data_IF_191005432274
#
_entry.id   IF_191005432274
#
_cell.length_a   1.000
_cell.length_b   1.000
_cell.length_c   1.000
_cell.angle_alpha   90.00
_cell.angle_beta   90.00
_cell.angle_gamma   90.00
#
_symmetry.space_group_name_H-M   'P 1'
#
loop_
_entity.id
_entity.type
_entity.pdbx_description
1 polymer ?
#
# COMPACT_ATOMS: atom_id res chain seq x y z
N UNK A 1 -9.43 6.86 22.96
CA UNK A 1 -8.50 6.23 23.84
C UNK A 1 -7.12 5.06 23.16
N UNK A 2 -6.24 5.49 23.77
CA UNK A 2 -5.33 4.70 23.15
C UNK A 2 -5.14 3.55 24.16
N UNK A 3 -5.09 2.13 23.07
CA UNK A 3 -5.27 0.97 24.22
C UNK A 3 -4.14 0.77 25.27
N UNK A 4 -4.51 0.83 26.44
CA UNK A 4 -3.53 0.04 27.97
C UNK A 4 -2.70 -0.66 27.25
N UNK A 5 -1.43 -0.44 27.85
CA UNK A 5 -0.29 -1.40 27.94
C UNK A 5 -0.73 -2.83 28.44
N UNK A 6 -0.34 -3.65 27.53
CA UNK A 6 -0.96 -5.27 27.88
C UNK A 6 -0.01 -6.49 27.26
N UNK A 7 1.14 -5.71 26.31
CA UNK A 7 1.80 -6.34 25.84
C UNK A 7 3.68 -6.05 25.84
N UNK A 8 4.31 -5.77 26.28
CA UNK A 8 5.66 -6.00 26.55
C UNK A 8 5.83 -5.64 24.84
N UNK A 9 6.56 -4.33 25.04
CA UNK A 9 7.02 -3.68 23.60
C UNK A 9 7.38 -4.94 22.81
N UNK A 10 7.43 -5.66 21.53
CA UNK A 10 8.17 -6.47 20.70
C UNK A 10 9.01 -6.07 20.06
N UNK A 11 10.42 -5.59 20.82
CA UNK A 11 11.25 -5.02 20.29
C UNK A 11 11.94 -5.76 18.62
N UNK A 12 11.60 -7.03 18.51
CA UNK A 12 11.80 -7.65 17.65
C UNK A 12 11.23 -7.18 15.79
N UNK A 13 10.46 -6.93 16.50
CA UNK A 13 8.86 -6.34 15.41
C UNK A 13 10.36 -5.01 14.32
N UNK A 14 10.98 -4.54 15.12
CA UNK A 14 11.93 -3.75 14.37
C UNK A 14 13.17 -3.79 13.88
N UNK A 15 13.40 -5.33 13.64
CA UNK A 15 14.70 -6.37 12.93
C UNK A 15 14.37 -5.50 11.76
N UNK A 16 13.33 -6.08 11.15
CA UNK A 16 12.80 -6.39 9.56
C UNK A 16 13.78 -5.06 9.12
N UNK A 17 12.83 -3.36 9.49
CA UNK A 17 12.81 -2.96 8.98
C UNK A 17 14.33 -1.86 8.83
N UNK A 18 14.99 -1.92 10.15
CA UNK A 18 16.11 -1.91 10.35
C UNK A 18 17.33 -2.30 9.53
N UNK A 19 17.25 -3.96 9.69
CA UNK A 19 18.19 -4.97 8.15
C UNK A 19 17.89 -4.70 7.52
N UNK A 20 16.39 -4.44 6.60
CA UNK A 20 16.14 -3.46 5.22
C UNK A 20 16.80 -2.36 5.26
N UNK A 21 16.82 -1.17 6.01
CA UNK A 21 17.69 -0.32 5.78
C UNK A 21 18.83 -0.43 6.02
N UNK A 22 19.53 -1.13 6.96
CA UNK A 22 21.17 -1.20 6.85
C UNK A 22 21.38 -1.88 5.67
N UNK A 23 20.83 -2.71 5.33
CA UNK A 23 21.26 -3.81 3.68
C UNK A 23 21.66 -2.72 2.42
N UNK A 24 20.06 -1.87 2.02
CA UNK A 24 20.06 -0.99 1.30
C UNK A 24 21.09 -0.14 1.44
N UNK A 25 22.10 0.67 2.72
CA UNK A 25 23.32 0.92 3.05
C UNK A 25 24.43 0.48 2.67
N UNK A 26 24.35 -0.85 2.58
CA UNK A 26 25.71 -1.30 2.49
C UNK A 26 25.78 -2.34 0.71
N UNK A 27 24.72 -2.13 0.46
CA UNK A 27 24.68 -2.24 -1.06
C UNK A 27 24.85 -0.91 -2.13
N UNK A 28 24.82 0.63 -1.36
CA UNK A 28 25.03 1.42 -2.01
C UNK A 28 23.71 2.18 -2.55
N UNK A 29 22.37 1.23 -2.29
CA UNK A 29 21.93 1.65 -2.78
C UNK A 29 20.41 2.86 -1.96
N UNK A 30 20.99 3.24 -0.81
CA UNK A 30 20.44 4.04 0.32
C UNK A 30 21.61 4.85 0.78
N UNK A 31 21.77 5.95 0.48
CA UNK A 31 22.82 6.99 1.08
C UNK A 31 22.84 7.35 2.50
N UNK A 32 23.72 7.85 2.56
CA UNK A 32 23.96 8.56 4.43
C UNK A 32 22.59 9.11 4.47
N UNK A 33 22.13 10.08 3.55
CA UNK A 33 20.80 11.02 3.85
C UNK A 33 19.97 9.66 3.95
N UNK A 34 19.17 9.09 2.94
CA UNK A 34 18.50 8.11 2.88
C UNK A 34 18.73 7.38 4.72
N UNK A 35 19.67 7.20 4.74
CA UNK A 35 19.82 6.18 6.35
C UNK A 35 19.20 7.08 7.79
N UNK A 36 20.18 8.53 7.47
CA UNK A 36 19.03 9.35 8.29
C UNK A 36 18.10 9.45 8.44
N UNK A 37 17.21 10.15 7.43
CA UNK A 37 15.73 9.97 7.17
C UNK A 37 15.38 8.41 7.23
N UNK A 38 15.38 7.38 7.02
CA UNK A 38 14.63 6.34 7.43
C UNK A 38 14.68 5.77 9.14
N UNK A 39 16.32 6.36 9.33
CA UNK A 39 16.00 5.98 10.66
C UNK A 39 15.68 6.94 11.80
N UNK A 40 15.47 8.18 11.61
CA UNK A 40 14.02 9.25 11.80
C UNK A 40 12.82 8.70 11.95
N UNK A 41 12.49 8.60 10.24
CA UNK A 41 11.22 7.70 10.52
C UNK A 41 10.68 6.67 11.45
N UNK A 42 11.62 5.96 11.19
CA UNK A 42 11.48 4.59 12.14
C UNK A 42 11.12 4.89 13.41
N UNK A 43 12.36 5.66 14.32
CA UNK A 43 12.18 6.09 15.53
C UNK A 43 10.81 7.19 16.32
N UNK A 44 10.18 8.24 14.78
CA UNK A 44 9.33 8.53 14.66
C UNK A 44 8.00 7.47 14.94
N UNK A 45 8.15 6.50 14.12
CA UNK A 45 6.85 5.10 14.40
C UNK A 45 7.12 4.36 15.93
N UNK A 46 7.96 4.07 16.12
CA UNK A 46 8.84 3.80 17.59
C UNK A 46 8.17 4.62 18.85
N UNK A 47 8.22 5.87 18.37
CA UNK A 47 7.94 7.01 19.68
C UNK A 47 6.41 7.07 19.49
N UNK A 48 5.47 6.09 18.63
CA UNK A 48 3.64 6.58 19.24
C UNK A 48 3.15 6.36 20.69
N UNK A 49 3.83 5.78 21.24
CA UNK A 49 3.55 5.67 23.07
C UNK A 49 4.03 7.32 23.69
N UNK A 50 4.16 8.00 22.91
CA UNK A 50 4.92 9.19 24.09
C UNK A 50 4.30 10.60 23.43
N UNK A 51 4.12 10.31 22.00
CA UNK A 51 3.36 11.40 21.28
C UNK A 51 1.88 11.64 21.22
N UNK A 52 1.08 12.86 21.17
CA UNK A 52 -0.11 12.97 21.06
C UNK A 52 -0.76 12.00 19.78
N UNK A 53 -1.64 11.90 20.09
CA UNK A 53 -2.16 10.57 18.34
C UNK A 53 -2.38 11.75 17.28
N UNK A 54 -2.91 13.06 17.24
CA UNK A 54 -2.90 13.45 16.69
C UNK A 54 -2.12 13.53 15.79
N UNK A 55 -0.88 14.20 16.19
CA UNK A 55 0.35 15.14 15.59
C UNK A 55 1.10 13.15 14.78
N UNK A 56 1.22 12.40 15.77
CA UNK A 56 1.75 11.14 15.64
C UNK A 56 1.17 10.50 14.18
N UNK A 57 -0.31 10.40 14.21
CA UNK A 57 -0.92 9.95 12.60
C UNK A 57 -0.86 10.87 11.89
N UNK A 58 -0.66 12.10 11.96
CA UNK A 58 -0.83 13.12 10.72
C UNK A 58 0.97 13.34 10.20
N UNK A 59 1.73 13.18 11.18
CA UNK A 59 3.54 13.19 10.62
C UNK A 59 4.08 11.62 9.84
N UNK A 60 3.14 10.56 10.58
CA UNK A 60 3.54 9.40 10.09
C UNK A 60 2.65 9.08 8.95
N UNK A 61 1.69 9.87 7.93
CA UNK A 61 0.69 9.38 7.13
C UNK A 61 1.61 10.00 6.07
N UNK A 62 2.20 11.57 6.75
CA UNK A 62 3.04 12.29 5.52
C UNK A 62 4.36 11.68 5.18
N UNK A 63 4.88 11.21 6.60
CA UNK A 63 6.22 10.91 6.12
C UNK A 63 6.29 9.42 5.60
N UNK A 64 5.34 8.54 5.76
CA UNK A 64 5.03 7.45 4.93
C UNK A 64 4.48 7.25 3.45
N UNK A 65 3.58 8.48 3.52
CA UNK A 65 3.52 9.15 1.88
C UNK A 65 4.48 9.65 0.93
N UNK A 66 5.56 10.32 1.68
CA UNK A 66 6.89 10.56 1.27
C UNK A 66 7.50 9.36 0.39
N UNK A 67 7.70 8.91 1.80
CA UNK A 67 8.74 7.58 1.83
C UNK A 67 7.83 6.58 0.16
N UNK A 68 6.46 6.42 0.39
CA UNK A 68 6.16 5.67 -0.70
C UNK A 68 5.71 6.37 -1.93
N UNK A 69 6.01 7.48 -1.72
CA UNK A 69 6.23 8.73 -3.49
C UNK A 69 7.25 8.80 -3.85
N UNK A 70 8.09 8.27 -3.03
CA UNK A 70 9.63 8.84 -4.04
C UNK A 70 9.86 9.44 -3.53
N UNK A 71 9.48 10.83 -2.62
CA UNK A 71 9.71 12.30 -2.53
C UNK A 71 10.93 12.38 -1.64
N UNK A 72 11.56 11.36 -0.52
CA UNK A 72 12.62 11.86 0.09
C UNK A 72 13.95 11.25 -0.58
N UNK A 73 15.05 12.02 -0.40
CA UNK A 73 16.29 11.44 -0.77
C UNK A 73 16.96 10.54 -0.88
N UNK A 74 18.25 10.18 -1.20
CA UNK A 74 18.51 8.98 -0.73
C UNK A 74 18.64 7.63 -0.68
N UNK A 75 17.24 7.51 -1.79
CA UNK A 75 16.78 6.25 -2.01
C UNK A 75 17.35 6.08 -3.56
N UNK A 76 18.08 5.55 -3.77
CA UNK A 76 18.19 4.67 -5.11
C UNK A 76 17.20 3.31 -5.22
N UNK A 77 16.28 3.46 -6.18
CA UNK A 77 15.78 1.98 -6.81
C UNK A 77 16.48 1.41 -7.85
N UNK A 78 16.26 -0.07 -7.44
CA UNK A 78 17.38 -1.05 -7.60
C UNK A 78 15.87 -1.63 -8.69
N UNK A 79 17.35 -1.66 -10.21
CA UNK A 79 16.38 -2.48 -11.15
C UNK A 79 17.22 -4.00 -11.47
N UNK A 80 15.49 -4.87 -11.39
CA UNK A 80 15.83 -6.08 -11.39
C UNK A 80 15.17 -6.89 -12.64
N UNK A 81 14.95 -6.14 -13.54
CA UNK A 81 14.63 -6.60 -15.12
C UNK A 81 14.96 -5.47 -16.08
N UNK A 82 15.26 -5.76 -17.34
CA UNK A 82 15.29 -4.94 -18.25
C UNK A 82 13.85 -4.36 -18.22
N UNK A 83 13.82 -3.61 -19.18
CA UNK A 83 12.37 -2.84 -19.14
C UNK A 83 11.00 -4.23 -20.35
N UNK A 84 10.05 -4.59 -19.45
CA UNK A 84 9.33 -5.88 -19.73
C UNK A 84 8.06 -5.13 -20.57
N UNK A 85 7.47 -5.29 -21.74
CA UNK A 85 6.35 -5.36 -22.63
C UNK A 85 5.51 -6.39 -21.96
N UNK A 86 4.42 -5.97 -21.52
CA UNK A 86 3.23 -6.97 -21.00
C UNK A 86 2.21 -6.56 -21.69
N UNK A 87 2.09 -5.42 -22.76
CA UNK A 87 1.02 -5.35 -23.84
C UNK A 87 1.27 -4.41 -24.41
N UNK A 88 1.03 -4.75 -25.99
CA UNK A 88 0.92 -4.45 -27.40
C UNK A 88 0.64 -2.41 -27.12
N UNK A 89 -0.19 -2.40 -26.82
CA UNK A 89 -0.93 -0.96 -26.61
C UNK A 89 -0.55 -0.11 -25.11
N UNK A 90 0.52 -1.00 -24.30
CA UNK A 90 1.41 -0.16 -23.13
C UNK A 90 2.79 0.05 -22.95
N UNK A 91 2.75 1.11 -22.27
CA UNK A 91 4.50 1.17 -22.49
C UNK A 91 5.25 0.56 -21.32
N UNK A 92 6.71 -0.69 -21.88
CA UNK A 92 7.24 -1.14 -21.06
C UNK A 92 7.60 -1.09 -19.57
N UNK A 93 7.44 -1.84 -18.97
CA UNK A 93 7.71 -1.70 -17.17
C UNK A 93 8.98 -2.05 -16.62
N UNK A 94 9.76 -1.90 -16.53
CA UNK A 94 10.74 -1.83 -15.32
C UNK A 94 10.28 -2.12 -13.97
N UNK A 95 10.43 -3.81 -13.96
CA UNK A 95 10.29 -4.18 -12.07
C UNK A 95 11.57 -3.77 -11.93
N UNK A 96 11.48 -2.86 -10.27
CA UNK A 96 12.22 -2.49 -9.76
C UNK A 96 12.14 -2.20 -8.19
N UNK A 97 13.02 -2.46 -6.71
CA UNK A 97 12.89 -2.68 -5.79
C UNK A 97 13.13 -0.82 -5.22
N UNK A 98 11.72 -0.48 -4.78
CA UNK A 98 11.94 0.78 -3.87
C UNK A 98 12.70 0.72 -2.54
N UNK A 99 13.49 1.14 -2.27
CA UNK A 99 13.99 0.83 -0.72
C UNK A 99 12.99 1.57 -0.15
N UNK A 100 12.72 2.81 0.01
CA UNK A 100 12.34 3.89 0.54
C UNK A 100 10.78 3.34 0.68
N UNK A 101 10.14 2.87 -0.32
CA UNK A 101 8.53 2.41 -0.70
C UNK A 101 8.65 1.50 0.50
N UNK A 102 9.42 0.14 0.29
CA UNK A 102 9.36 -1.23 1.18
C UNK A 102 9.53 -0.58 2.85
N UNK A 103 10.43 0.15 2.97
CA UNK A 103 10.83 0.78 4.06
C UNK A 103 9.33 1.34 5.14
N UNK A 104 9.02 2.14 4.22
CA UNK A 104 7.57 2.67 4.46
C UNK A 104 6.28 1.35 5.20
N UNK A 105 6.56 0.37 4.49
CA UNK A 105 5.91 -1.10 4.73
C UNK A 105 6.37 -1.33 5.69
N UNK A 106 7.62 -1.94 5.63
CA UNK A 106 7.79 -2.87 7.02
C UNK A 106 7.99 -1.85 8.27
N UNK A 107 8.10 -0.57 8.64
CA UNK A 107 7.95 0.55 9.43
C UNK A 107 7.07 0.29 10.32
N UNK A 108 6.17 0.87 9.12
CA UNK A 108 4.55 0.63 9.57
C UNK A 108 3.87 -1.06 10.05
N UNK A 109 4.33 -1.60 9.48
CA UNK A 109 4.16 -3.38 9.55
C UNK A 109 4.74 -3.92 10.86
N UNK A 110 5.56 -3.02 11.47
CA UNK A 110 6.30 -3.35 13.01
C UNK A 110 5.52 -2.56 13.95
N UNK A 111 5.10 -1.10 13.73
CA UNK A 111 4.08 -0.67 14.33
C UNK A 111 2.88 -1.48 14.25
N UNK A 112 2.20 -2.08 13.52
CA UNK A 112 1.35 -2.61 13.27
C UNK A 112 0.93 -3.84 13.80
N UNK A 113 1.85 -4.30 13.90
CA UNK A 113 2.00 -6.08 14.95
C UNK A 113 2.18 -5.49 16.44
N UNK A 114 2.28 -4.46 16.93
CA UNK A 114 2.29 -3.94 18.40
C UNK A 114 0.44 -3.67 18.61
N UNK A 115 -0.32 -3.67 17.68
CA UNK A 115 -1.54 -3.14 18.04
C UNK A 115 -2.43 -4.18 18.45
N UNK A 116 -3.16 -3.85 19.70
CA UNK A 116 -3.82 -5.25 20.02
C UNK A 116 -5.37 -5.01 19.07
N UNK A 117 -6.05 -6.30 19.07
CA UNK A 117 -6.88 -6.07 17.63
C UNK A 117 -7.75 -7.44 18.41
N UNK A 118 -9.64 -7.08 18.80
CA UNK A 118 -10.50 -7.61 18.70
C UNK A 118 -11.03 -7.26 17.51
N UNK A 119 -10.90 -8.32 16.44
CA UNK A 119 -11.50 -8.49 15.32
C UNK A 119 -12.89 -9.25 15.17
N UNK A 120 -14.19 -9.24 15.10
CA UNK A 120 -15.29 -9.92 14.64
C UNK A 120 -15.48 -9.70 13.29
N UNK A 121 -15.23 -10.47 12.50
CA UNK A 121 -15.03 -10.78 10.94
C UNK A 121 -16.49 -11.47 10.64
N UNK A 122 -17.15 -10.52 9.97
CA UNK A 122 -18.55 -10.86 9.38
C UNK A 122 -18.32 -11.60 7.56
N UNK A 123 -17.65 -12.85 7.51
CA UNK A 123 -16.95 -13.28 6.20
C UNK A 123 -18.13 -13.48 5.34
N UNK A 124 -19.14 -13.61 5.04
CA UNK A 124 -20.02 -13.54 4.02
C UNK A 124 -20.27 -12.40 3.31
N UNK A 125 -20.23 -11.42 4.43
CA UNK A 125 -19.55 -9.82 3.54
C UNK A 125 -18.53 -9.43 3.08
N UNK A 126 -17.35 -10.13 3.96
CA UNK A 126 -16.55 -9.64 3.23
C UNK A 126 -16.01 -10.35 2.03
N UNK A 127 -16.37 -11.90 1.67
CA UNK A 127 -16.59 -12.23 0.22
C UNK A 127 -17.45 -11.81 -1.08
N UNK A 128 -18.70 -11.30 -0.24
CA UNK A 128 -19.44 -10.46 -0.85
C UNK A 128 -19.02 -9.04 -1.93
N UNK A 129 -18.38 -8.14 -0.15
CA UNK A 129 -17.72 -7.14 -1.14
C UNK A 129 -15.94 -7.40 -1.96
N UNK A 130 -15.64 -8.67 -1.83
CA UNK A 130 -14.39 -8.77 -2.43
C UNK A 130 -14.78 -9.33 -3.83
N UNK A 131 -15.58 -10.18 -3.94
CA UNK A 131 -16.38 -10.33 -5.35
C UNK A 131 -16.81 -9.51 -5.71
N UNK A 132 -17.77 -8.68 -5.54
CA UNK A 132 -18.27 -7.03 -6.07
C UNK A 132 -16.62 -6.51 -6.54
N UNK A 133 -16.15 -6.01 -5.86
CA UNK A 133 -14.74 -5.17 -5.88
C UNK A 133 -13.89 -6.00 -7.36
N UNK A 134 -13.62 -7.37 -7.34
CA UNK A 134 -12.78 -8.10 -8.33
C UNK A 134 -13.76 -8.13 -9.57
N UNK A 135 -15.21 -7.79 -10.08
CA UNK A 135 -16.36 -7.73 -10.77
C UNK A 135 -16.18 -6.59 -11.17
N UNK A 136 -16.35 -5.55 -10.43
CA UNK A 136 -16.50 -4.17 -10.78
C UNK A 136 -15.35 -3.31 -11.09
N UNK A 137 -14.04 -3.59 -10.37
CA UNK A 137 -12.97 -2.64 -10.74
C UNK A 137 -12.83 -2.56 -12.12
N UNK A 138 -12.17 -3.86 -12.61
CA UNK A 138 -11.68 -4.09 -13.74
C UNK A 138 -12.92 -4.28 -14.98
N UNK A 139 -14.43 -3.99 -14.85
CA UNK A 139 -15.71 -4.02 -15.85
C UNK A 139 -15.32 -2.46 -15.92
N UNK A 140 -14.89 -1.12 -15.01
CA UNK A 140 -15.11 0.04 -15.00
C UNK A 140 -13.98 0.44 -15.34
N UNK A 141 -12.66 -0.16 -15.49
CA UNK A 141 -11.37 0.41 -15.92
C UNK A 141 -11.90 -0.21 -17.24
N UNK A 142 -12.36 -1.22 -18.19
CA UNK A 142 -12.54 -1.61 -19.67
C UNK A 142 -13.53 -0.63 -19.80
N UNK A 143 -14.73 -0.54 -19.71
CA UNK A 143 -15.76 0.38 -19.87
C UNK A 143 -15.07 1.96 -20.16
N UNK A 144 -14.01 2.43 -19.59
CA UNK A 144 -13.49 4.19 -19.17
C UNK A 144 -12.89 3.72 -20.08
N UNK A 145 -12.10 2.82 -20.76
CA UNK A 145 -11.20 2.80 -21.93
C UNK A 145 -10.01 2.84 -21.64
N UNK A 146 -9.71 2.59 -20.09
CA UNK A 146 -8.19 2.94 -19.47
C UNK A 146 -7.28 1.60 -19.77
N UNK A 147 -7.49 0.43 -19.94
CA UNK A 147 -7.23 -0.59 -20.32
C UNK A 147 -7.82 -1.44 -21.25
N UNK A 148 -7.37 -2.46 -21.89
CA UNK A 148 -8.10 -3.28 -22.39
C UNK A 148 -8.13 -4.90 -22.09
N UNK A 149 -8.77 -5.43 -22.68
CA UNK A 149 -9.16 -6.81 -22.27
C UNK A 149 -7.94 -7.90 -23.53
N UNK A 150 -6.82 -8.17 -22.40
CA UNK A 150 -5.66 -9.31 -23.27
C UNK A 150 -5.27 -9.89 -22.04
N UNK A 151 -5.50 -11.12 -22.39
CA UNK A 151 -5.13 -12.14 -21.59
C UNK A 151 -4.00 -12.95 -21.50
N UNK A 152 -3.04 -12.64 -20.79
CA UNK A 152 -1.67 -13.21 -20.70
C UNK A 152 -1.13 -13.68 -19.54
N UNK A 153 0.12 -14.38 -19.60
CA UNK A 153 0.87 -14.87 -18.44
C UNK A 153 2.23 -13.89 -18.70
N UNK A 154 2.53 -13.17 -17.75
CA UNK A 154 3.78 -12.06 -17.82
C UNK A 154 4.45 -12.98 -17.59
N UNK A 155 5.85 -12.48 -18.29
CA UNK A 155 7.43 -12.98 -17.77
C UNK A 155 7.82 -12.33 -16.58
N UNK A 156 8.43 -12.80 -16.18
CA UNK A 156 8.85 -12.51 -14.62
C UNK A 156 7.40 -12.57 -13.31
N UNK A 157 6.57 -13.49 -13.34
CA UNK A 157 5.13 -13.08 -12.29
C UNK A 157 5.91 -13.01 -11.41
N UNK A 158 6.53 -14.08 -10.60
CA UNK A 158 6.60 -14.01 -9.46
C UNK A 158 7.19 -12.82 -8.77
N UNK A 159 8.12 -12.23 -9.84
CA UNK A 159 9.03 -11.25 -9.29
C UNK A 159 8.48 -9.67 -9.27
N UNK A 160 7.20 -9.99 -9.65
CA UNK A 160 6.33 -8.82 -10.07
C UNK A 160 4.92 -9.53 -8.18
N UNK A 161 4.55 -10.07 -8.40
CA UNK A 161 4.54 -10.65 -7.00
C UNK A 161 4.93 -10.15 -6.15
N UNK A 162 6.35 -10.51 -6.24
CA UNK A 162 7.35 -10.55 -4.42
C UNK A 162 7.38 -8.47 -4.91
N UNK A 163 7.67 -7.88 -5.60
CA UNK A 163 7.34 -6.53 -5.94
C UNK A 163 6.57 -5.69 -5.46
N UNK A 164 4.77 -6.64 -5.43
CA UNK A 164 3.64 -5.57 -5.50
C UNK A 164 3.33 -5.99 -4.26
N UNK A 165 3.26 -7.31 -3.78
CA UNK A 165 2.90 -7.55 -2.32
C UNK A 165 3.91 -6.67 -1.25
N UNK A 166 5.24 -6.81 -1.67
CA UNK A 166 6.10 -6.18 -0.56
C UNK A 166 6.41 -4.64 -0.76
N UNK A 167 6.46 -4.57 -1.98
CA UNK A 167 6.65 -2.80 -1.71
C UNK A 167 5.36 -1.91 -2.25
N UNK A 168 4.16 -1.95 -3.17
CA UNK A 168 3.02 -1.17 -3.52
C UNK A 168 2.12 -2.04 -2.75
N UNK A 169 1.51 -3.32 -2.54
CA UNK A 169 -0.01 -3.16 -1.32
C UNK A 169 0.34 -3.19 0.07
N UNK A 170 1.72 -3.50 0.77
CA UNK A 170 1.78 -3.58 1.83
C UNK A 170 1.97 -2.34 1.93
N UNK A 171 2.66 -1.44 1.61
CA UNK A 171 2.72 0.06 1.79
C UNK A 171 1.79 0.61 1.86
N UNK A 172 0.79 0.65 1.23
CA UNK A 172 -0.84 1.38 0.67
C UNK A 172 -1.78 1.15 1.38
N UNK A 173 -1.49 -0.40 2.15
CA UNK A 173 -2.67 -0.94 3.07
C UNK A 173 -2.43 -0.18 4.34
N UNK A 174 -1.02 -0.37 4.70
CA UNK A 174 -0.82 0.42 6.37
C UNK A 174 -0.99 1.37 6.28
N UNK A 175 -0.48 2.38 5.12
CA UNK A 175 -0.68 4.00 4.93
C UNK A 175 -2.23 4.24 4.81
N UNK A 176 -3.34 3.76 3.69
CA UNK A 176 -4.62 4.16 3.74
C UNK A 176 -5.20 3.49 5.09
N UNK A 177 -5.12 2.03 5.05
CA UNK A 177 -5.82 1.25 6.01
C UNK A 177 -5.86 1.30 7.39
N UNK A 178 -4.40 0.87 7.51
CA UNK A 178 -3.74 0.81 8.70
C UNK A 178 -3.75 2.33 9.53
N UNK A 179 -3.37 3.45 9.16
CA UNK A 179 -3.28 4.58 9.49
C UNK A 179 -4.22 5.73 9.02
N UNK A 180 -4.86 5.83 8.13
CA UNK A 180 -5.74 7.01 7.41
C UNK A 180 -7.07 6.53 7.91
N UNK A 181 -7.36 5.60 7.29
CA UNK A 181 -9.06 4.90 7.20
C UNK A 181 -9.40 4.77 8.67
N UNK A 182 -8.30 4.35 9.55
CA UNK A 182 -8.35 3.77 11.16
C UNK A 182 -8.85 5.32 11.45
N UNK A 183 -7.89 6.21 11.46
CA UNK A 183 -7.98 7.72 12.12
C UNK A 183 -9.12 8.42 11.98
N UNK A 184 -9.48 8.76 10.12
CA UNK A 184 -10.98 8.89 9.88
C UNK A 184 -12.15 8.76 10.28
N UNK A 185 -12.07 7.09 10.66
CA UNK A 185 -13.90 6.72 11.00
C UNK A 185 -13.55 6.91 12.26
N UNK A 186 -12.46 6.87 13.26
CA UNK A 186 -12.50 7.08 14.40
C UNK A 186 -13.21 8.95 14.57
N UNK A 187 -12.85 9.40 14.40
CA UNK A 187 -13.45 11.03 14.13
C UNK A 187 -14.63 11.12 13.46
N UNK A 188 -14.69 10.94 12.21
CA UNK A 188 -15.88 10.96 11.67
C UNK A 188 -16.97 10.26 11.32
N UNK A 189 -16.78 8.61 11.55
CA UNK A 189 -17.66 7.39 11.76
C UNK A 189 -17.46 7.20 10.05
N UNK A 190 -17.71 5.36 9.90
CA UNK A 190 -17.34 4.93 9.56
C UNK A 190 -17.67 5.17 7.77
N UNK A 191 -18.94 5.91 7.67
CA UNK A 191 -19.28 6.09 6.05
C UNK A 191 -18.35 6.99 5.41
N UNK A 192 -18.40 8.40 6.24
CA UNK A 192 -17.34 9.24 5.77
C UNK A 192 -15.99 8.97 5.80
N UNK A 193 -15.41 8.52 6.86
CA UNK A 193 -14.26 8.26 7.15
C UNK A 193 -13.22 6.83 6.02
N UNK A 194 -14.10 6.08 5.31
CA UNK A 194 -14.32 4.70 4.45
C UNK A 194 -13.79 5.92 2.82
N UNK A 195 -15.09 6.45 2.82
CA UNK A 195 -15.34 7.24 1.52
C UNK A 195 -14.00 8.36 1.36
N UNK A 196 -14.04 9.15 2.16
CA UNK A 196 -12.69 10.30 2.46
C UNK A 196 -11.78 9.47 2.06
N UNK A 197 -11.01 8.22 2.90
CA UNK A 197 -10.01 7.09 2.38
C UNK A 197 -9.72 6.86 1.17
N UNK A 198 -10.85 6.59 0.20
CA UNK A 198 -11.28 6.18 -0.86
C UNK A 198 -11.05 7.15 -1.98
N UNK A 199 -11.52 8.47 -1.33
CA UNK A 199 -10.74 9.23 -2.78
C UNK A 199 -9.54 9.81 -2.61
N UNK A 200 -9.17 9.81 -1.27
CA UNK A 200 -7.67 10.02 -1.04
C UNK A 200 -6.58 8.91 -2.07
N UNK A 201 -6.92 7.96 -1.67
CA UNK A 201 -5.96 6.68 -2.41
C UNK A 201 -6.29 6.71 -3.93
N UNK A 202 -7.48 7.41 -4.51
CA UNK A 202 -7.61 7.84 -5.83
C UNK A 202 -6.68 8.63 -5.99
N UNK A 203 -6.74 9.71 -5.41
CA UNK A 203 -6.14 11.15 -5.75
C UNK A 203 -4.46 11.05 -6.01
N UNK A 204 -3.72 9.80 -5.40
CA UNK A 204 -2.84 9.22 -4.97
C UNK A 204 -2.17 8.62 -6.21
N UNK A 205 -3.58 8.23 -7.25
CA UNK A 205 -3.35 7.51 -8.32
C UNK A 205 -3.54 8.63 -9.39
N UNK A 206 -3.82 9.93 -9.08
CA UNK A 206 -3.72 10.84 -10.40
C UNK A 206 -2.27 11.12 -11.23
N UNK A 207 -1.38 11.22 -10.95
CA UNK A 207 -0.11 11.30 -11.43
C UNK A 207 -0.07 10.39 -13.04
N UNK A 208 -1.35 9.02 -12.65
CA UNK A 208 -1.20 8.20 -13.68
C UNK A 208 -1.86 8.29 -14.95
N UNK A 209 -3.56 8.89 -14.42
CA UNK A 209 -3.95 9.13 -15.17
C UNK A 209 -5.29 9.97 -14.13
N UNK A 210 -6.20 10.79 -14.31
CA UNK A 210 -7.62 11.00 -13.75
C UNK A 210 -8.61 10.22 -14.26
N UNK A 211 -8.46 9.22 -15.01
CA UNK A 211 -9.48 8.26 -15.41
C UNK A 211 -8.98 6.44 -14.51
N UNK A 212 -7.68 6.24 -14.72
CA UNK A 212 -7.26 5.07 -13.66
C UNK A 212 -7.67 5.83 -12.12
N UNK A 213 -7.19 7.33 -11.60
CA UNK A 213 -7.75 7.58 -10.36
C UNK A 213 -9.20 7.62 -9.98
N UNK A 214 -10.17 7.72 -10.64
CA UNK A 214 -11.53 7.06 -10.82
C UNK A 214 -11.66 6.25 -10.23
N UNK A 215 -10.92 4.55 -10.80
CA UNK A 215 -11.28 3.54 -10.77
C UNK A 215 -10.41 3.03 -9.57
N UNK A 216 -9.37 3.69 -9.12
CA UNK A 216 -9.13 3.40 -7.65
C UNK A 216 -9.55 3.94 -7.00
N UNK A 217 -10.40 5.13 -6.53
CA UNK A 217 -11.81 4.99 -5.74
C UNK A 217 -12.14 4.02 -5.72
N UNK A 218 -13.20 3.57 -6.47
CA UNK A 218 -13.80 2.56 -6.54
C UNK A 218 -12.81 0.98 -6.43
N UNK A 219 -11.97 0.88 -5.91
CA UNK A 219 -11.06 -0.36 -5.63
C UNK A 219 -10.93 0.06 -4.55
N UNK A 220 -10.72 1.28 -3.92
CA UNK A 220 -10.12 2.29 -2.41
C UNK A 220 -11.44 1.51 -1.15
N UNK A 221 -12.82 2.32 -1.92
CA UNK A 221 -13.95 2.05 -1.14
C UNK A 221 -14.16 0.03 -1.26
N UNK A 222 -13.39 -0.97 -2.08
CA UNK A 222 -13.81 -2.06 -1.93
C UNK A 222 -13.06 -2.73 -0.88
N UNK A 223 -11.28 -1.67 -0.61
CA UNK A 223 -10.43 -2.69 0.57
C UNK A 223 -10.55 -1.78 1.27
N UNK A 224 -11.27 -0.74 1.92
CA UNK A 224 -11.70 0.13 2.71
C UNK A 224 -12.92 -0.81 3.31
N UNK A 225 -14.14 -0.83 2.70
CA UNK A 225 -15.00 -1.61 2.99
C UNK A 225 -14.59 -3.29 3.70
N UNK A 226 -13.76 -4.15 2.81
CA UNK A 226 -13.33 -5.19 3.80
C UNK A 226 -12.66 -5.20 4.59
N UNK A 227 -11.63 -4.03 5.06
CA UNK A 227 -10.94 -4.00 6.06
C UNK A 227 -12.16 -3.22 7.21
N UNK A 228 -13.26 -2.73 6.75
CA UNK A 228 -14.08 -2.37 7.78
C UNK A 228 -14.86 -3.46 8.84
N UNK A 229 -15.31 -4.11 7.49
CA UNK A 229 -15.91 -5.45 8.02
C UNK A 229 -14.79 -6.36 8.79
N UNK A 230 -13.95 -6.74 8.39
CA UNK A 230 -13.23 -7.83 8.66
C UNK A 230 -12.02 -7.59 9.91
N UNK A 231 -12.14 -6.05 10.29
CA UNK A 231 -11.80 -5.70 11.52
C UNK A 231 -10.02 -6.20 11.05
N UNK A 232 -9.16 -6.63 10.01
CA UNK A 232 -8.24 -7.50 9.77
C UNK A 232 -7.39 -6.55 8.66
N UNK A 233 -5.99 -6.50 8.43
CA UNK A 233 -5.28 -5.91 7.38
C UNK A 233 -5.53 -6.56 6.23
N UNK A 234 -4.47 -8.36 6.09
CA UNK A 234 -4.78 -8.76 5.44
C UNK A 234 -5.93 -9.27 4.55
N UNK A 235 -7.43 -9.23 4.86
CA UNK A 235 -8.03 -9.72 3.74
C UNK A 235 -7.92 -8.41 2.65
N UNK A 236 -7.90 -6.91 3.00
CA UNK A 236 -7.75 -5.87 1.96
C UNK A 236 -6.40 -6.20 0.90
N UNK A 237 -5.52 -6.46 2.15
CA UNK A 237 -4.33 -6.68 1.34
C UNK A 237 -4.19 -7.66 0.26
N UNK A 238 -5.15 -8.87 0.63
CA UNK A 238 -5.38 -9.83 -0.23
C UNK A 238 -6.18 -9.70 -1.45
N UNK A 239 -7.27 -8.77 -1.16
CA UNK A 239 -8.31 -7.96 -2.09
C UNK A 239 -7.45 -7.19 -3.01
N UNK A 240 -6.38 -6.37 -2.84
CA UNK A 240 -6.18 -5.32 -3.16
C UNK A 240 -4.58 -6.16 -4.50
N UNK A 241 -3.76 -7.35 -3.65
CA UNK A 241 -3.10 -7.80 -4.74
C UNK A 241 -4.03 -8.61 -5.95
N UNK A 242 -5.05 -9.88 -5.38
CA UNK A 242 -6.04 -9.96 -6.37
C UNK A 242 -6.70 -8.97 -7.70
N UNK A 243 -7.09 -7.77 -7.16
CA UNK A 243 -7.19 -6.62 -8.31
C UNK A 243 -6.06 -6.26 -9.04
N UNK A 244 -4.66 -6.42 -8.48
CA UNK A 244 -3.71 -6.25 -9.60
C UNK A 244 -3.78 -7.35 -10.03
N UNK A 245 -3.54 -8.55 -9.59
CA UNK A 245 -3.01 -9.67 -10.40
C UNK A 245 -4.38 -10.01 -11.71
N UNK A 246 -5.16 -9.37 -11.44
CA UNK A 246 -6.41 -9.60 -12.43
C UNK A 246 -6.18 -8.21 -13.66
N UNK A 247 -5.38 -7.19 -12.94
CA UNK A 247 -5.04 -6.36 -13.93
C UNK A 247 -3.73 -6.72 -15.18
N UNK A 248 -2.73 -7.54 -14.30
CA UNK A 248 -1.26 -7.34 -14.73
C UNK A 248 -1.91 -9.30 -15.61
N UNK A 249 -2.84 -9.89 -15.32
CA UNK A 249 -3.05 -11.40 -16.34
C UNK A 249 -3.85 -10.56 -17.21
N UNK A 250 -5.17 -10.33 -17.12
CA UNK A 250 -6.55 -10.28 -18.25
C UNK A 250 -6.28 -8.77 -18.46
N UNK A 251 -5.64 -7.67 -18.69
CA UNK A 251 -5.66 -6.52 -19.19
C UNK A 251 -4.82 -5.64 -19.58
N UNK A 252 -4.38 -4.70 -20.63
CA UNK A 252 -3.85 -4.25 -20.36
C UNK A 252 -2.79 -3.34 -19.42
N UNK A 253 -1.81 -4.31 -19.69
CA UNK A 253 -0.70 -3.62 -18.25
C UNK A 253 0.68 -2.48 -18.55
N UNK A 254 1.17 -1.74 -18.02
CA UNK A 254 0.19 -1.09 -17.28
C UNK A 254 -1.12 -0.41 -17.40
N UNK A 255 -1.27 0.74 -18.20
CA UNK A 255 -2.28 1.14 -18.75
C UNK A 255 -2.13 1.47 -20.11
N UNK A 256 -2.92 1.62 -20.85
CA UNK A 256 -2.86 2.04 -22.07
C UNK A 256 -2.15 3.24 -22.42
N UNK A 257 -1.49 3.20 -24.07
CA UNK A 257 -0.51 4.43 -24.09
C UNK A 257 -1.37 5.37 -24.72
N UNK A 258 -1.87 6.23 -23.91
CA UNK A 258 -2.94 7.67 -24.74
C UNK A 258 -1.48 8.51 -25.08
#
# INVERSE_FOLDING_TARGET
>A
MLPTQGRGYAHWYWMLPLAWLGIGGVLGQVAPIGLLLGSLFLLWLAACPYIPSGLWYSVSLLAGLALAAHLLPGFTPLPLSEPLAYSPDARPVLLRLSWDKVLAGLGLLGWWLQQTRHAHARWPVVLLVSVLTLLLVPLTALAMGVVGWQPKWPEKLALWLALNLGGAVLAEELLFRGLLQRWLVQRLGALIGIGLTALLFGAAHWPFSPLFAAVAVLAGLGYGLVFHVSGRLWPAMALHLAVNLCHVLLLTYPLRGL
#
